data_IF_272108907302
#
_entry.id   IF_272108907302
#
_cell.length_a   1.000
_cell.length_b   1.000
_cell.length_c   1.000
_cell.angle_alpha   90.00
_cell.angle_beta   90.00
_cell.angle_gamma   90.00
#
_symmetry.space_group_name_H-M   'P 1'
#
loop_
_entity.id
_entity.type
_entity.pdbx_description
1 polymer ?
#
# COMPACT_ATOMS: atom_id res chain seq x y z
N UNK A 1 1.22 15.58 12.54
CA UNK A 1 1.35 14.73 11.09
C UNK A 1 2.08 13.44 11.14
N UNK A 2 1.69 12.53 10.29
CA UNK A 2 2.40 11.17 10.39
C UNK A 2 2.26 10.54 9.28
N UNK A 3 3.92 10.45 9.25
CA UNK A 3 4.52 9.61 7.52
C UNK A 3 4.16 8.21 8.04
N UNK A 4 4.32 7.52 6.86
CA UNK A 4 4.47 5.71 6.91
C UNK A 4 4.98 5.38 5.71
N UNK A 5 5.56 4.20 6.11
CA UNK A 5 6.55 3.42 5.09
C UNK A 5 5.92 1.89 5.26
N UNK A 6 5.45 1.29 3.93
CA UNK A 6 5.73 0.15 4.33
C UNK A 6 6.05 -0.92 3.09
N UNK A 7 6.66 -2.09 3.21
CA UNK A 7 7.71 -2.59 2.20
C UNK A 7 7.47 -4.04 1.99
N UNK A 8 6.73 -4.54 0.85
CA UNK A 8 7.08 -5.65 1.23
C UNK A 8 7.80 -6.52 -0.37
N UNK A 9 8.09 -7.95 -0.20
CA UNK A 9 8.90 -8.70 -1.47
C UNK A 9 8.37 -10.03 -0.90
N UNK A 10 7.69 -10.69 -1.75
CA UNK A 10 7.05 -12.48 -1.97
C UNK A 10 8.47 -13.01 -2.50
N UNK A 11 8.96 -13.91 -1.67
CA UNK A 11 10.22 -14.90 -1.92
C UNK A 11 9.44 -15.82 -2.74
N UNK A 12 10.64 -16.53 -3.36
CA UNK A 12 9.90 -18.37 -3.95
C UNK A 12 9.35 -19.38 -3.14
N UNK A 13 8.24 -19.86 -3.95
CA UNK A 13 7.85 -20.84 -3.63
C UNK A 13 5.55 -20.35 -3.77
N UNK A 14 4.98 -21.15 -2.87
CA UNK A 14 3.62 -21.06 -3.04
C UNK A 14 3.26 -20.30 -1.56
N UNK A 15 2.50 -19.16 -1.83
CA UNK A 15 1.71 -18.59 -0.58
C UNK A 15 0.62 -19.50 0.09
N UNK A 16 0.48 -18.97 1.38
CA UNK A 16 -0.50 -19.93 1.95
C UNK A 16 -1.49 -19.98 1.58
N UNK A 17 -2.25 -19.41 0.88
CA UNK A 17 -3.73 -19.24 0.01
C UNK A 17 -3.68 -20.37 -1.68
N UNK A 18 -2.25 -20.87 -1.71
CA UNK A 18 -1.89 -21.40 -2.94
C UNK A 18 -1.72 -20.54 -3.94
N UNK A 19 -1.81 -19.38 -3.85
CA UNK A 19 -1.51 -18.05 -5.07
C UNK A 19 -0.22 -18.40 -5.53
N UNK A 20 0.81 -18.42 -7.01
CA UNK A 20 1.71 -18.42 -6.98
C UNK A 20 1.72 -17.08 -7.66
N UNK A 21 3.17 -16.54 -6.90
CA UNK A 21 3.49 -15.24 -6.98
C UNK A 21 4.74 -15.12 -6.32
N UNK A 22 5.84 -15.02 -7.04
CA UNK A 22 7.27 -14.70 -6.61
C UNK A 22 7.83 -13.08 -7.19
N UNK A 23 8.84 -12.85 -6.19
CA UNK A 23 9.59 -12.04 -6.28
C UNK A 23 8.49 -10.66 -6.82
N UNK A 24 7.25 -10.39 -6.58
CA UNK A 24 6.36 -9.16 -6.39
C UNK A 24 7.41 -8.37 -5.25
N UNK A 25 7.21 -7.33 -5.91
CA UNK A 25 7.38 -5.69 -4.82
C UNK A 25 6.53 -5.15 -4.46
N UNK A 26 6.19 -4.41 -3.52
CA UNK A 26 4.77 -3.89 -2.81
C UNK A 26 5.36 -2.96 -2.08
N UNK A 27 5.41 -1.43 -2.34
CA UNK A 27 5.28 -0.29 -1.27
C UNK A 27 4.01 0.29 -0.91
N UNK A 28 3.81 0.93 0.60
CA UNK A 28 3.12 1.79 0.88
C UNK A 28 3.82 2.70 1.07
N UNK A 29 3.41 4.33 0.87
CA UNK A 29 4.35 5.77 1.29
C UNK A 29 2.79 5.95 1.59
N UNK A 30 2.49 6.97 2.55
CA UNK A 30 1.69 7.58 3.05
C UNK A 30 1.92 8.68 4.13
N UNK A 31 1.22 9.76 4.03
CA UNK A 31 1.02 10.95 5.12
C UNK A 31 -0.28 10.90 5.65
N UNK A 32 -0.28 11.14 6.95
CA UNK A 32 -1.78 11.20 7.30
C UNK A 32 -1.93 12.73 8.47
N UNK A 33 -2.64 13.46 8.17
CA UNK A 33 -2.96 14.84 9.04
C UNK A 33 -4.00 14.89 9.81
N UNK A 34 -4.21 15.19 11.26
CA UNK A 34 -5.15 15.16 12.05
C UNK A 34 -5.15 16.56 12.49
N UNK A 35 -5.86 16.96 12.27
CA UNK A 35 -6.08 18.63 12.61
C UNK A 35 -7.30 18.71 13.66
N UNK A 36 -7.75 19.90 14.74
CA UNK A 36 -8.13 19.76 15.50
C UNK A 36 -9.10 18.85 16.60
N UNK A 37 -8.35 17.01 16.12
CA UNK A 37 -9.01 15.93 16.83
C UNK A 37 -10.27 15.92 15.74
N UNK A 38 -10.44 16.95 15.01
CA UNK A 38 -12.07 16.82 14.30
C UNK A 38 -12.07 16.33 12.65
N UNK A 39 -10.51 16.66 12.17
CA UNK A 39 -10.24 16.51 11.08
C UNK A 39 -9.55 15.12 10.79
N UNK A 40 -9.39 14.79 9.66
CA UNK A 40 -8.55 13.46 9.22
C UNK A 40 -7.90 13.97 8.10
N UNK A 41 -7.12 13.89 7.32
CA UNK A 41 -7.31 13.38 6.11
C UNK A 41 -5.89 12.85 5.77
N UNK A 42 -5.78 11.94 4.97
CA UNK A 42 -4.37 11.20 4.60
C UNK A 42 -4.62 10.75 3.07
N UNK A 43 -3.17 10.97 2.62
CA UNK A 43 -2.61 10.52 1.19
C UNK A 43 -1.94 9.40 1.27
N UNK A 44 -2.09 8.73 0.18
CA UNK A 44 -0.99 7.04 0.00
C UNK A 44 -0.81 6.89 -1.23
N UNK A 45 0.53 5.98 -1.82
CA UNK A 45 1.09 6.09 -2.64
C UNK A 45 0.90 4.39 -2.94
N UNK A 46 0.73 3.83 -3.45
CA UNK A 46 0.51 2.45 -3.65
C UNK A 46 1.59 1.32 -4.91
N UNK A 47 2.70 1.29 -4.82
CA UNK A 47 3.48 1.20 -5.82
C UNK A 47 3.64 -0.50 -5.66
N UNK A 48 3.41 -1.53 -7.32
CA UNK A 48 4.10 -2.93 -7.17
C UNK A 48 4.27 -2.91 -8.42
N UNK A 49 6.19 -3.69 -8.69
CA UNK A 49 6.36 -3.65 -9.56
C UNK A 49 7.28 -5.53 -9.39
N UNK A 50 7.44 -6.04 -10.44
CA UNK A 50 8.70 -6.86 -10.33
C UNK A 50 7.58 -8.21 -10.45
N UNK A 51 8.19 -9.65 -10.20
CA UNK A 51 7.80 -10.35 -9.83
C UNK A 51 7.51 -11.54 -11.85
N UNK A 52 7.78 -12.70 -11.67
CA UNK A 52 7.18 -13.58 -12.57
C UNK A 52 6.18 -13.61 -12.90
N UNK A 53 5.01 -13.90 -11.45
CA UNK A 53 3.71 -14.03 -11.69
C UNK A 53 2.86 -13.26 -10.86
N UNK A 54 3.36 -12.00 -11.12
CA UNK A 54 2.55 -10.51 -10.69
C UNK A 54 1.72 -9.85 -11.19
N UNK A 55 0.18 -10.61 -11.03
CA UNK A 55 -1.06 -10.54 -11.65
C UNK A 55 -1.20 -8.79 -11.04
N UNK A 56 -0.63 -8.18 -10.66
CA UNK A 56 -0.98 -7.01 -9.74
C UNK A 56 0.01 -5.55 -10.45
N UNK A 57 1.24 -6.68 -11.34
CA UNK A 57 2.43 -5.45 -11.46
C UNK A 57 1.95 -4.09 -12.37
N UNK A 58 0.30 -4.39 -12.31
CA UNK A 58 0.37 -2.85 -13.65
C UNK A 58 -0.71 -2.27 -12.64
N UNK A 59 -0.88 -2.59 -11.54
CA UNK A 59 -2.09 -1.93 -10.52
C UNK A 59 -1.46 -1.12 -9.47
N UNK A 60 -0.51 -0.58 -9.81
CA UNK A 60 0.33 0.78 -8.29
C UNK A 60 -1.38 1.35 -8.39
N UNK A 61 -1.52 1.70 -7.25
CA UNK A 61 -2.56 2.93 -6.72
C UNK A 61 -2.22 4.16 -6.14
N UNK A 62 -3.08 5.28 -6.02
CA UNK A 62 -2.54 6.65 -5.28
C UNK A 62 -4.56 6.37 -4.71
N UNK A 63 -5.05 7.04 -3.15
CA UNK A 63 -5.45 7.52 -2.50
C UNK A 63 -5.55 8.42 -1.65
N UNK A 64 -6.52 8.91 -1.33
CA UNK A 64 -6.52 10.21 -0.77
C UNK A 64 -8.23 10.32 -0.01
N UNK A 65 -8.07 10.29 1.58
CA UNK A 65 -9.32 9.96 2.31
C UNK A 65 -9.32 11.48 3.17
N UNK A 66 -9.99 11.87 3.46
CA UNK A 66 -10.88 12.97 3.93
C UNK A 66 -12.05 12.55 5.09
N UNK A 67 -11.84 12.99 6.03
CA UNK A 67 -13.04 12.63 7.52
C UNK A 67 -13.58 14.09 7.87
N UNK A 68 -14.61 13.70 8.91
CA UNK A 68 -14.73 15.16 10.10
C UNK A 68 -15.54 14.30 11.10
N UNK A 69 -15.59 14.74 12.13
CA UNK A 69 -16.06 14.26 13.27
C UNK A 69 -16.50 15.25 14.11
N UNK A 70 -18.43 15.33 14.54
CA UNK A 70 -19.15 16.18 14.95
C UNK A 70 -19.50 16.03 16.23
#
# INVERSE_FOLDING_TARGET
>A
MTPSIFFAHDVSGWAGDNTLNEGRMLAILSLRADFQKKWVAQIAWQPTWGGEYNNQSDRSTVQANLGYTF
#
